data_IF_368419098550
#
_entry.id   IF_368419098550
#
_cell.length_a   1.000
_cell.length_b   1.000
_cell.length_c   1.000
_cell.angle_alpha   90.00
_cell.angle_beta   90.00
_cell.angle_gamma   90.00
#
_symmetry.space_group_name_H-M   'P 1'
#
loop_
_entity.id
_entity.type
_entity.pdbx_description
1 polymer ?
#
# COMPACT_ATOMS: atom_id res chain seq x y z
N UNK A 1 7.64 5.11 -6.53
CA UNK A 1 5.73 5.77 -5.92
C UNK A 1 6.34 4.51 -5.10
N UNK A 2 5.84 5.04 -3.77
CA UNK A 2 6.20 4.16 -2.20
C UNK A 2 4.87 3.80 -1.89
N UNK A 3 3.83 3.78 -2.21
CA UNK A 3 2.19 3.98 -1.61
C UNK A 3 2.07 2.03 -2.53
N UNK A 4 2.00 2.54 -3.88
CA UNK A 4 1.80 1.43 -4.85
C UNK A 4 2.49 0.31 -4.85
N UNK A 5 3.97 0.73 -4.33
CA UNK A 5 5.14 -0.65 -3.88
C UNK A 5 4.34 -1.23 -2.77
N UNK A 6 3.99 -0.70 -1.65
CA UNK A 6 3.13 -1.50 -0.48
C UNK A 6 2.30 -1.83 -0.84
N UNK A 7 0.99 -1.48 -1.33
CA UNK A 7 -0.45 -2.08 -2.29
C UNK A 7 0.23 -3.26 -2.74
N UNK A 8 0.92 -3.00 -3.80
CA UNK A 8 1.13 -4.10 -4.55
C UNK A 8 1.89 -5.35 -3.76
N UNK A 9 2.84 -5.34 -3.13
CA UNK A 9 3.29 -6.32 -2.28
C UNK A 9 2.28 -6.88 -0.86
N UNK A 10 1.58 -6.12 -0.78
CA UNK A 10 0.73 -6.56 0.10
C UNK A 10 -0.89 -7.39 -0.73
N UNK A 11 -1.20 -6.70 -1.81
CA UNK A 11 -2.05 -7.93 -2.55
C UNK A 11 -1.66 -8.85 -3.22
N UNK A 12 -0.35 -8.88 -3.48
CA UNK A 12 0.33 -10.40 -4.34
C UNK A 12 0.95 -11.35 -2.90
N UNK A 13 0.77 -11.17 -1.98
CA UNK A 13 0.91 -11.80 -0.66
C UNK A 13 2.37 -11.62 -0.57
N UNK A 14 2.84 -10.98 1.11
CA UNK A 14 4.00 -10.78 1.50
C UNK A 14 4.97 -11.82 1.55
N UNK A 15 4.84 -13.02 1.45
CA UNK A 15 5.29 -14.11 1.47
C UNK A 15 6.13 -14.76 0.15
N UNK A 16 5.50 -14.49 -0.53
CA UNK A 16 5.47 -14.81 -2.14
C UNK A 16 6.66 -13.65 -2.52
N UNK A 17 6.89 -12.69 -2.03
CA UNK A 17 8.25 -11.07 -2.45
C UNK A 17 9.03 -11.26 -1.19
N UNK A 18 9.24 -11.92 -0.72
CA UNK A 18 10.30 -12.19 0.36
C UNK A 18 10.21 -11.56 1.78
N UNK A 19 8.91 -11.53 2.21
CA UNK A 19 8.31 -11.11 3.75
C UNK A 19 8.76 -9.51 4.17
N UNK A 20 9.44 -8.64 3.10
CA UNK A 20 9.48 -7.26 3.93
C UNK A 20 8.55 -6.54 2.99
N UNK A 21 7.60 -5.45 3.47
CA UNK A 21 6.80 -4.55 2.67
C UNK A 21 7.52 -3.39 3.54
N UNK A 22 7.70 -2.56 2.50
CA UNK A 22 8.60 -1.01 2.48
C UNK A 22 7.95 0.15 3.26
N UNK A 23 7.28 0.03 3.88
CA UNK A 23 6.68 1.20 4.67
C UNK A 23 7.37 2.09 5.34
N UNK A 24 8.76 1.94 5.97
CA UNK A 24 10.14 3.15 6.14
C UNK A 24 10.00 3.71 4.98
N UNK A 25 9.89 3.95 3.83
CA UNK A 25 10.44 3.95 2.15
C UNK A 25 9.91 5.36 2.39
N UNK A 26 8.59 5.72 2.75
CA UNK A 26 7.92 7.21 3.18
C UNK A 26 6.93 7.27 3.89
N UNK A 27 7.74 8.66 5.23
CA UNK A 27 6.76 8.96 6.26
C UNK A 27 5.33 8.61 6.20
N UNK A 28 4.44 8.98 4.92
CA UNK A 28 3.04 8.70 4.71
C UNK A 28 2.73 7.16 4.96
N UNK A 29 3.62 6.04 4.21
CA UNK A 29 2.96 4.65 3.96
C UNK A 29 3.68 4.50 5.70
N UNK A 30 4.67 5.60 6.97
CA UNK A 30 4.91 5.11 7.61
C UNK A 30 3.71 5.28 9.01
N UNK A 31 3.18 6.42 8.29
CA UNK A 31 1.81 6.63 9.15
C UNK A 31 0.38 5.83 8.49
N UNK A 32 0.45 5.32 7.62
CA UNK A 32 0.01 4.27 7.10
C UNK A 32 -0.63 2.96 7.45
N UNK A 33 0.64 1.94 8.11
CA UNK A 33 0.73 1.33 8.07
C UNK A 33 -0.33 0.20 8.95
N UNK A 34 -0.69 0.62 9.76
CA UNK A 34 -1.97 0.14 10.71
C UNK A 34 -2.91 0.08 9.64
N UNK A 35 -3.35 0.97 9.18
CA UNK A 35 -4.46 0.98 8.10
C UNK A 35 -4.31 0.18 6.86
N UNK A 36 -2.93 -0.03 6.05
CA UNK A 36 -2.56 -0.89 4.80
C UNK A 36 -2.54 -2.35 5.20
N UNK A 37 -1.99 -2.97 5.93
CA UNK A 37 -1.57 -4.35 6.35
C UNK A 37 -1.48 -4.59 7.69
N UNK A 38 -2.51 -3.83 8.43
CA UNK A 38 -2.49 -4.25 10.17
C UNK A 38 -3.91 -5.17 10.28
N UNK A 39 -4.66 -5.29 11.24
CA UNK A 39 -6.05 -5.57 11.30
C UNK A 39 -6.87 -4.65 10.70
N UNK A 40 -6.94 -4.31 9.04
CA UNK A 40 -7.54 -3.04 8.57
C UNK A 40 -8.33 -3.84 7.30
N UNK A 41 -9.44 -3.73 7.83
CA UNK A 41 -10.41 -3.86 6.32
C UNK A 41 -9.77 -2.33 5.20
N UNK A 42 -9.06 -2.48 4.42
CA UNK A 42 -8.69 -0.66 3.67
C UNK A 42 -9.64 -0.74 1.97
N UNK A 43 -9.71 0.27 2.00
CA UNK A 43 -10.64 0.73 0.90
C UNK A 43 -9.83 1.82 0.01
N UNK A 44 -10.25 2.17 -1.08
CA UNK A 44 -9.48 3.34 -1.35
C UNK A 44 -10.18 3.79 -2.66
N UNK A 45 -10.12 5.28 -2.78
CA UNK A 45 -11.11 5.78 -3.96
C UNK A 45 -10.08 6.54 -5.04
N UNK A 46 -9.90 5.78 -6.42
CA UNK A 46 -9.55 6.91 -7.33
C UNK A 46 -10.32 7.71 -8.03
N UNK A 47 -9.91 8.66 -7.44
CA UNK A 47 -10.72 9.64 -8.22
C UNK A 47 -9.97 10.07 -9.40
N UNK A 48 -10.81 10.19 -10.72
CA UNK A 48 -10.40 9.95 -12.25
C UNK A 48 -11.26 11.57 -12.67
N UNK A 49 -10.68 12.03 -14.00
CA UNK A 49 -11.11 12.89 -14.73
C UNK A 49 -11.09 12.36 -16.05
N UNK A 50 -12.61 12.39 -17.16
CA UNK A 50 -12.17 12.07 -18.69
C UNK A 50 -10.93 12.90 -18.87
N UNK A 51 -10.27 12.20 -20.13
CA UNK A 51 -9.55 13.38 -20.63
C UNK A 51 -9.66 13.73 -21.90
N UNK A 52 -9.86 15.19 -22.26
CA UNK A 52 -10.56 15.88 -23.50
C UNK A 52 -9.36 16.12 -24.18
#
# INVERSE_FOLDING_TARGET
MTLGTVIKKLSEGVESQGGHVPYRDSKLTRILQPSLGGNANTAIICNITLAQ
#
